data_IF_495826419604
#
_entry.id   IF_495826419604
#
_cell.length_a   1.000
_cell.length_b   1.000
_cell.length_c   1.000
_cell.angle_alpha   90.00
_cell.angle_beta   90.00
_cell.angle_gamma   90.00
#
_symmetry.space_group_name_H-M   'P 1'
#
loop_
_entity.id
_entity.type
_entity.pdbx_description
1 polymer ?
#
# COMPACT_ATOMS: atom_id res chain seq x y z
N UNK A 1 5.94 -4.40 -93.71
CA UNK A 1 6.50 -5.45 -92.55
C UNK A 1 6.37 -4.14 -91.48
N UNK A 2 5.28 -4.78 -90.94
CA UNK A 2 4.78 -3.99 -89.39
C UNK A 2 5.34 -5.29 -88.85
N UNK A 3 6.10 -5.04 -87.73
CA UNK A 3 7.04 -6.12 -86.48
C UNK A 3 5.90 -5.50 -85.33
N UNK A 4 4.99 -6.49 -84.89
CA UNK A 4 4.17 -6.14 -83.55
C UNK A 4 5.34 -6.78 -82.81
N UNK A 5 5.55 -5.88 -81.41
CA UNK A 5 6.34 -6.36 -80.31
C UNK A 5 5.03 -6.51 -79.38
N UNK A 6 5.11 -7.75 -78.75
CA UNK A 6 4.35 -7.92 -77.43
C UNK A 6 5.14 -7.58 -76.12
N UNK A 7 4.37 -6.92 -75.51
CA UNK A 7 5.08 -6.75 -73.90
C UNK A 7 4.66 -7.95 -73.13
N UNK A 8 5.76 -8.48 -72.18
CA UNK A 8 5.36 -9.72 -71.50
C UNK A 8 5.23 -8.68 -70.09
N UNK A 9 3.81 -9.07 -69.68
CA UNK A 9 3.35 -8.99 -68.89
C UNK A 9 3.92 -9.58 -67.37
N UNK A 10 4.95 -8.84 -66.45
CA UNK A 10 5.17 -9.40 -65.37
C UNK A 10 4.34 -9.66 -64.39
N UNK A 11 4.38 -10.94 -64.27
CA UNK A 11 3.54 -11.58 -62.82
C UNK A 11 3.64 -11.21 -61.87
N UNK A 12 2.89 -10.46 -60.88
CA UNK A 12 3.34 -10.12 -58.89
C UNK A 12 3.86 -11.16 -58.72
N UNK A 13 5.10 -11.15 -57.98
CA UNK A 13 5.50 -11.83 -56.85
C UNK A 13 4.89 -12.08 -56.14
N UNK A 14 4.65 -13.22 -56.13
CA UNK A 14 3.65 -13.60 -54.40
C UNK A 14 4.53 -13.51 -53.28
N UNK A 15 5.08 -12.90 -52.56
CA UNK A 15 5.78 -12.67 -51.47
C UNK A 15 5.39 -13.95 -50.58
N UNK A 16 6.43 -15.07 -50.23
CA UNK A 16 5.53 -15.70 -49.06
C UNK A 16 5.83 -15.90 -48.08
N UNK A 17 4.94 -15.88 -47.34
CA UNK A 17 4.93 -15.71 -45.73
C UNK A 17 6.11 -16.37 -45.21
N UNK A 18 7.27 -15.53 -44.66
CA UNK A 18 8.37 -16.22 -43.90
C UNK A 18 8.17 -16.84 -43.30
N UNK A 19 8.70 -18.29 -43.54
CA UNK A 19 8.85 -19.40 -42.38
C UNK A 19 9.26 -18.96 -41.25
N UNK A 20 8.44 -19.04 -40.22
CA UNK A 20 8.60 -18.78 -38.29
C UNK A 20 9.23 -20.00 -38.35
N UNK A 21 10.83 -19.58 -38.65
CA UNK A 21 11.76 -20.38 -37.73
C UNK A 21 12.37 -19.63 -36.46
N UNK A 22 11.74 -19.42 -35.28
CA UNK A 22 12.19 -19.39 -34.39
C UNK A 22 12.43 -20.75 -33.48
N UNK A 23 12.86 -20.70 -32.64
CA UNK A 23 12.91 -21.65 -31.54
C UNK A 23 11.59 -21.94 -30.72
N UNK A 24 10.70 -23.32 -30.92
CA UNK A 24 9.21 -23.36 -30.02
C UNK A 24 9.37 -22.91 -29.19
N UNK A 25 8.83 -21.57 -28.81
CA UNK A 25 8.19 -20.78 -27.68
C UNK A 25 7.34 -21.40 -26.85
N UNK A 26 7.72 -22.46 -25.56
CA UNK A 26 7.43 -23.31 -25.13
C UNK A 26 7.05 -22.00 -24.05
N UNK A 27 5.55 -21.21 -23.46
CA UNK A 27 4.94 -20.27 -23.03
C UNK A 27 4.93 -21.63 -21.20
N UNK A 28 4.60 -22.41 -21.48
CA UNK A 28 4.76 -23.02 -19.85
C UNK A 28 6.20 -23.12 -19.31
N UNK A 29 7.40 -23.48 -20.26
CA UNK A 29 8.92 -23.37 -20.00
C UNK A 29 9.47 -21.80 -19.51
N UNK A 30 8.64 -20.97 -20.19
CA UNK A 30 9.36 -19.86 -19.81
C UNK A 30 8.75 -19.10 -18.51
N UNK A 31 7.54 -19.04 -18.59
CA UNK A 31 6.74 -19.17 -17.16
C UNK A 31 7.47 -20.13 -16.17
N UNK A 32 7.51 -20.94 -16.34
CA UNK A 32 8.17 -21.56 -15.05
C UNK A 32 9.40 -20.86 -14.51
N UNK A 33 10.28 -20.76 -15.54
CA UNK A 33 11.60 -19.96 -15.13
C UNK A 33 11.30 -18.79 -14.69
N UNK A 34 10.77 -18.12 -15.26
CA UNK A 34 10.23 -16.35 -14.75
C UNK A 34 9.61 -16.53 -13.19
N UNK A 35 9.08 -17.24 -13.13
CA UNK A 35 7.98 -17.90 -11.80
C UNK A 35 9.40 -18.07 -10.63
N UNK A 36 9.94 -19.02 -10.92
CA UNK A 36 10.86 -19.02 -10.42
C UNK A 36 11.87 -17.97 -10.09
N UNK A 37 12.29 -17.31 -10.86
CA UNK A 37 12.68 -15.73 -10.61
C UNK A 37 12.47 -14.71 -9.63
N UNK A 38 10.97 -14.49 -10.17
CA UNK A 38 9.92 -13.75 -9.48
C UNK A 38 10.10 -14.48 -7.03
N UNK A 39 9.84 -15.36 -7.04
CA UNK A 39 9.80 -16.16 -6.00
C UNK A 39 11.61 -15.97 -5.46
N UNK A 40 13.01 -15.47 -6.23
CA UNK A 40 13.79 -14.93 -5.61
C UNK A 40 14.15 -13.45 -5.01
N UNK A 41 13.11 -12.84 -6.39
CA UNK A 41 13.16 -11.64 -5.86
C UNK A 41 12.22 -11.34 -4.69
N UNK A 42 11.18 -12.00 -5.04
CA UNK A 42 10.66 -11.68 -3.45
C UNK A 42 11.27 -12.13 -2.20
N UNK A 43 11.96 -13.11 -1.70
CA UNK A 43 13.23 -13.72 -0.73
C UNK A 43 14.18 -12.61 -1.21
N UNK A 44 14.33 -11.48 -1.52
CA UNK A 44 15.22 -10.63 -1.40
C UNK A 44 16.83 -11.35 -2.01
N UNK A 45 16.67 -11.95 -3.18
CA UNK A 45 17.53 -12.89 -3.62
C UNK A 45 17.71 -12.55 -5.20
N UNK A 46 17.95 -10.78 -5.37
CA UNK A 46 17.73 -10.70 -6.89
C UNK A 46 19.07 -10.08 -7.29
N UNK A 47 19.88 -9.75 -6.70
CA UNK A 47 21.45 -9.86 -6.49
C UNK A 47 22.05 -10.44 -7.73
N UNK A 48 21.37 -11.89 -7.51
CA UNK A 48 22.11 -13.37 -9.05
C UNK A 48 21.38 -13.02 -9.74
N UNK A 49 20.06 -12.39 -10.06
CA UNK A 49 19.46 -12.50 -11.31
C UNK A 49 20.15 -11.32 -12.28
N UNK A 50 19.94 -11.57 -13.72
CA UNK A 50 19.91 -10.98 -14.78
C UNK A 50 18.27 -10.14 -15.36
N UNK A 51 18.65 -9.00 -15.12
CA UNK A 51 16.91 -8.33 -14.85
C UNK A 51 16.88 -8.18 -16.80
N UNK A 52 17.83 -7.93 -17.34
CA UNK A 52 17.58 -8.55 -18.68
C UNK A 52 17.10 -9.37 -19.52
N UNK A 53 17.14 -10.66 -18.74
CA UNK A 53 16.82 -11.92 -19.00
C UNK A 53 15.31 -12.35 -18.63
N UNK A 54 14.96 -11.72 -17.88
CA UNK A 54 13.68 -11.71 -16.73
C UNK A 54 12.96 -10.84 -17.52
N UNK A 55 12.69 -9.70 -18.24
CA UNK A 55 12.26 -8.74 -19.02
C UNK A 55 12.21 -9.66 -20.48
N UNK A 56 13.06 -10.29 -20.74
CA UNK A 56 13.04 -10.37 -21.85
C UNK A 56 11.72 -11.67 -21.92
N UNK A 57 11.88 -12.69 -21.35
CA UNK A 57 11.12 -13.67 -20.54
C UNK A 57 9.29 -13.11 -20.98
N UNK A 58 9.24 -12.16 -19.88
CA UNK A 58 8.16 -11.64 -19.92
C UNK A 58 7.54 -10.80 -21.32
N UNK A 59 8.54 -10.27 -21.86
CA UNK A 59 8.26 -9.81 -22.92
C UNK A 59 8.03 -10.69 -24.18
N UNK A 60 8.21 -11.79 -24.34
CA UNK A 60 8.29 -12.87 -25.31
C UNK A 60 6.87 -13.76 -24.43
N UNK A 61 6.14 -13.42 -22.90
CA UNK A 61 5.09 -14.20 -23.07
C UNK A 61 4.01 -13.41 -23.84
N UNK A 62 4.39 -12.12 -23.39
CA UNK A 62 3.23 -10.80 -23.72
C UNK A 62 3.22 -11.02 -25.04
N UNK A 63 4.23 -11.04 -25.79
CA UNK A 63 4.38 -10.94 -27.52
C UNK A 63 3.66 -12.32 -28.08
N UNK A 64 3.85 -13.51 -27.83
CA UNK A 64 3.60 -14.64 -28.32
C UNK A 64 1.29 -14.72 -27.28
N UNK A 65 1.21 -14.00 -27.02
CA UNK A 65 -0.37 -13.53 -26.73
C UNK A 65 -1.04 -14.83 -25.28
N UNK A 66 0.67 -14.74 -24.60
CA UNK A 66 0.07 -15.13 -23.26
C UNK A 66 0.17 -14.21 -22.47
N UNK A 67 -0.32 -13.40 -22.42
CA UNK A 67 -0.11 -12.31 -21.73
C UNK A 67 -1.15 -12.49 -20.09
N UNK A 68 -2.26 -13.35 -20.04
CA UNK A 68 -3.08 -13.52 -19.09
C UNK A 68 -2.27 -14.52 -18.78
N UNK A 69 -1.89 -15.89 -19.27
CA UNK A 69 -1.28 -16.56 -18.06
C UNK A 69 0.00 -16.14 -17.56
N UNK A 70 0.70 -14.99 -17.88
CA UNK A 70 1.34 -14.22 -17.20
C UNK A 70 1.06 -13.27 -15.80
N UNK A 71 -0.07 -12.56 -15.98
CA UNK A 71 -0.59 -11.79 -15.54
C UNK A 71 -1.26 -12.13 -14.00
N UNK A 72 -1.77 -13.59 -14.18
CA UNK A 72 -2.76 -14.37 -13.52
C UNK A 72 -1.84 -15.33 -12.26
N UNK A 73 -0.84 -15.89 -13.51
CA UNK A 73 0.48 -16.00 -12.78
C UNK A 73 1.16 -15.51 -11.53
N UNK A 74 1.31 -14.10 -12.07
CA UNK A 74 2.11 -13.37 -10.88
C UNK A 74 0.77 -13.03 -9.98
N UNK A 75 -0.50 -12.57 -10.30
CA UNK A 75 -1.43 -12.56 -8.85
C UNK A 75 -1.22 -13.64 -8.20
N UNK A 76 -1.32 -14.46 -8.64
CA UNK A 76 -0.80 -15.74 -7.61
C UNK A 76 0.31 -16.35 -6.76
N UNK A 77 1.55 -15.41 -7.51
CA UNK A 77 2.65 -15.78 -7.23
C UNK A 77 2.95 -14.50 -5.95
N UNK A 78 2.31 -13.66 -6.11
CA UNK A 78 1.95 -12.11 -4.96
C UNK A 78 1.25 -12.88 -4.01
N UNK A 79 -0.03 -12.74 -4.21
CA UNK A 79 -1.05 -13.72 -3.23
C UNK A 79 -0.26 -14.80 -2.32
N UNK A 80 0.57 -15.37 -2.93
CA UNK A 80 1.19 -16.82 -2.36
C UNK A 80 2.35 -16.03 -1.22
N UNK A 81 3.35 -15.50 -1.89
CA UNK A 81 4.07 -14.47 -1.21
C UNK A 81 3.48 -13.58 0.43
N UNK A 82 2.36 -12.82 -0.14
CA UNK A 82 2.36 -12.07 1.11
C UNK A 82 1.32 -12.93 2.09
N UNK A 83 0.58 -14.03 1.68
CA UNK A 83 -0.33 -15.31 2.98
C UNK A 83 1.00 -16.07 3.48
N UNK A 84 2.01 -16.29 3.12
CA UNK A 84 3.89 -16.46 3.51
C UNK A 84 4.27 -15.79 4.57
N UNK A 85 4.13 -14.54 4.43
CA UNK A 85 4.95 -13.41 5.08
C UNK A 85 3.89 -13.09 6.02
N UNK A 86 2.21 -12.73 5.79
CA UNK A 86 1.62 -12.43 6.95
C UNK A 86 1.33 -14.00 8.03
N UNK A 87 1.71 -15.13 7.87
CA UNK A 87 1.63 -16.32 8.78
C UNK A 87 3.02 -16.03 9.54
N UNK A 88 3.90 -15.65 9.04
CA UNK A 88 5.35 -15.88 9.44
C UNK A 88 5.76 -14.63 10.52
N UNK A 89 5.49 -13.64 9.55
CA UNK A 89 5.58 -12.08 10.45
C UNK A 89 4.80 -11.70 11.42
N UNK A 90 3.36 -11.79 11.43
CA UNK A 90 2.43 -11.29 11.83
C UNK A 90 1.76 -11.63 12.58
N UNK A 91 1.04 -12.91 12.00
CA UNK A 91 0.37 -13.78 13.00
C UNK A 91 0.94 -13.95 14.85
N UNK A 92 2.14 -14.09 14.36
CA UNK A 92 3.08 -14.85 15.36
C UNK A 92 3.04 -13.45 17.00
N UNK A 93 2.84 -12.11 16.11
CA UNK A 93 2.72 -10.93 17.39
C UNK A 93 1.26 -10.50 17.35
N UNK A 94 0.38 -11.48 17.30
CA UNK A 94 -0.83 -11.00 17.85
C UNK A 94 -1.06 -10.95 18.96
N UNK A 95 -1.87 -9.97 19.85
CA UNK A 95 -1.48 -9.11 21.37
C UNK A 95 -2.25 -10.85 22.44
N UNK A 96 -1.21 -11.16 23.29
CA UNK A 96 -1.84 -12.43 24.23
C UNK A 96 -2.79 -12.14 24.91
N UNK A 97 -3.57 -10.92 25.09
CA UNK A 97 -4.52 -10.44 25.70
C UNK A 97 -4.43 -10.14 27.07
N UNK A 98 -2.60 -9.86 27.32
CA UNK A 98 -2.57 -9.03 28.91
C UNK A 98 -3.12 -8.16 29.32
N UNK A 99 -3.13 -7.95 30.79
CA UNK A 99 -3.77 -6.68 31.38
C UNK A 99 -2.36 -5.83 32.12
N UNK A 100 -1.22 -5.83 31.84
CA UNK A 100 -0.17 -5.47 31.81
C UNK A 100 0.09 -4.13 30.60
N UNK A 101 -0.07 -3.18 30.94
CA UNK A 101 -0.46 -1.85 29.94
C UNK A 101 1.14 -2.05 29.47
N UNK A 102 2.55 -2.21 30.03
CA UNK A 102 3.85 -1.68 29.84
C UNK A 102 4.46 -3.64 28.69
N UNK A 103 3.56 -4.51 28.69
CA UNK A 103 3.77 -5.58 28.32
C UNK A 103 2.89 -5.61 27.05
N UNK A 104 1.76 -4.97 27.27
CA UNK A 104 1.24 -4.87 25.91
C UNK A 104 1.41 -3.88 24.74
N UNK A 105 1.72 -2.40 25.63
CA UNK A 105 2.53 -1.73 24.56
C UNK A 105 3.74 -2.27 23.53
N UNK A 106 4.74 -3.32 24.15
CA UNK A 106 5.66 -3.73 23.52
C UNK A 106 5.32 -5.04 22.54
N UNK A 107 3.94 -5.75 23.21
CA UNK A 107 3.53 -6.48 22.07
C UNK A 107 2.90 -5.82 20.86
N UNK A 108 2.10 -4.68 20.96
CA UNK A 108 1.70 -3.93 19.90
C UNK A 108 2.80 -2.93 19.26
N UNK A 109 3.49 -2.64 19.74
CA UNK A 109 4.79 -2.18 19.06
C UNK A 109 5.12 -2.95 18.26
N UNK A 110 5.77 -4.45 18.52
CA UNK A 110 6.30 -5.50 17.55
C UNK A 110 5.40 -5.84 16.61
N UNK A 111 4.25 -5.73 16.85
CA UNK A 111 2.85 -5.89 15.55
C UNK A 111 2.68 -5.03 15.02
N UNK A 112 2.84 -3.88 14.80
CA UNK A 112 3.34 -2.86 14.45
C UNK A 112 4.24 -2.47 13.24
N UNK A 113 5.66 -2.99 14.08
CA UNK A 113 7.05 -3.38 13.35
C UNK A 113 6.55 -4.00 12.02
N UNK A 114 6.18 -5.52 12.59
CA UNK A 114 5.91 -6.59 11.82
C UNK A 114 4.97 -6.11 10.75
N UNK A 115 4.46 -5.52 10.62
CA UNK A 115 3.34 -5.19 9.66
C UNK A 115 3.95 -3.96 8.79
N UNK A 116 4.48 -2.73 8.83
CA UNK A 116 5.59 -2.18 8.31
C UNK A 116 6.65 -2.94 8.16
N UNK A 117 7.44 -3.96 8.48
CA UNK A 117 8.40 -4.49 7.66
C UNK A 117 7.65 -5.45 6.30
N UNK A 118 6.84 -6.04 6.30
CA UNK A 118 5.98 -6.94 5.43
C UNK A 118 5.47 -6.06 4.28
N UNK A 119 5.14 -4.79 4.85
CA UNK A 119 4.65 -3.48 3.72
C UNK A 119 5.59 -2.95 2.67
N UNK A 120 6.89 -2.77 3.44
CA UNK A 120 7.89 -1.98 3.03
C UNK A 120 8.38 -3.33 2.02
N UNK A 121 8.66 -4.52 2.57
CA UNK A 121 8.90 -5.35 1.58
C UNK A 121 8.66 -5.44 0.30
N UNK A 122 7.04 -5.92 0.72
CA UNK A 122 6.35 -6.00 -0.53
C UNK A 122 6.27 -4.64 -1.52
N UNK A 123 5.89 -3.68 -1.06
CA UNK A 123 6.25 -2.29 -1.96
C UNK A 123 7.52 -2.40 -2.42
N UNK A 124 8.81 -2.75 -2.37
CA UNK A 124 9.93 -3.16 -2.84
C UNK A 124 9.88 -4.13 -3.69
N UNK A 125 9.24 -5.48 -3.65
CA UNK A 125 9.10 -6.25 -4.68
C UNK A 125 8.00 -5.85 -5.85
N UNK A 126 7.23 -4.68 -5.79
CA UNK A 126 6.03 -4.37 -6.26
C UNK A 126 6.86 -3.34 -7.60
N UNK A 127 7.08 -2.87 -6.67
CA UNK A 127 8.61 -2.29 -7.98
C UNK A 127 9.50 -2.55 -8.48
N UNK A 128 9.75 -3.52 -8.23
CA UNK A 128 10.87 -4.41 -8.94
C UNK A 128 10.02 -5.08 -10.05
N UNK A 129 9.09 -5.55 -9.85
CA UNK A 129 8.24 -6.69 -10.86
C UNK A 129 7.82 -5.99 -11.82
N UNK A 130 7.52 -4.32 -11.38
CA UNK A 130 6.63 -3.34 -12.58
C UNK A 130 8.05 -2.93 -13.10
N UNK A 131 9.11 -3.03 -13.00
CA UNK A 131 10.26 -2.80 -13.98
C UNK A 131 10.81 -3.67 -15.24
N UNK A 132 10.37 -5.20 -14.14
CA UNK A 132 10.71 -6.35 -15.09
C UNK A 132 8.99 -6.53 -15.83
N UNK A 133 8.24 -5.97 -15.88
CA UNK A 133 6.92 -6.10 -16.33
C UNK A 133 6.18 -5.28 -16.93
N UNK A 134 6.96 -4.19 -17.41
CA UNK A 134 6.90 -3.06 -18.06
C UNK A 134 6.26 -2.65 -19.39
N UNK A 135 6.49 -3.87 -19.96
CA UNK A 135 5.78 -4.42 -21.54
C UNK A 135 4.41 -4.83 -20.75
N UNK A 136 4.24 -5.85 -20.18
CA UNK A 136 2.70 -6.38 -19.76
C UNK A 136 1.69 -5.23 -19.03
N UNK A 137 2.42 -4.06 -18.59
CA UNK A 137 1.94 -3.21 -18.07
C UNK A 137 1.71 -2.13 -19.06
N UNK A 138 1.69 -1.88 -20.19
CA UNK A 138 1.53 -1.26 -21.30
C UNK A 138 0.85 -1.77 -22.22
N UNK A 139 0.92 -3.14 -22.77
CA UNK A 139 0.10 -3.73 -23.84
C UNK A 139 -0.85 -4.36 -22.98
N UNK A 140 -0.56 -5.54 -21.88
CA UNK A 140 -1.91 -6.21 -21.90
C UNK A 140 -2.59 -5.88 -20.93
N UNK A 141 -1.91 -5.28 -19.66
CA UNK A 141 -3.01 -4.34 -19.03
C UNK A 141 -4.22 -3.38 -19.59
N UNK A 142 -3.81 -2.88 -20.64
CA UNK A 142 -4.69 -1.65 -21.47
C UNK A 142 -5.99 -2.54 -22.08
N UNK A 143 -5.35 -3.92 -22.71
CA UNK A 143 -6.03 -4.29 -23.72
C UNK A 143 -6.98 -4.98 -22.64
N UNK A 144 -6.91 -5.49 -21.61
CA UNK A 144 -7.70 -6.56 -20.87
C UNK A 144 -8.12 -5.85 -19.67
N UNK A 145 -8.08 -4.23 -19.89
CA UNK A 145 -8.60 -3.16 -19.11
C UNK A 145 -8.59 -3.77 -17.53
N UNK A 146 -7.24 -4.72 -16.87
CA UNK A 146 -6.77 -4.60 -15.74
C UNK A 146 -5.84 -3.88 -14.96
N UNK A 147 -5.75 -4.25 -13.42
CA UNK A 147 -4.86 -3.16 -12.68
C UNK A 147 -3.38 -3.37 -13.13
N UNK A 148 -2.34 -2.39 -13.56
CA UNK A 148 -1.30 -2.58 -13.74
C UNK A 148 -0.78 -3.15 -12.59
N UNK A 149 0.80 -3.90 -12.60
CA UNK A 149 1.29 -4.12 -11.75
C UNK A 149 1.07 -3.82 -10.68
N UNK A 150 1.51 -2.23 -10.19
CA UNK A 150 1.93 -1.86 -8.98
C UNK A 150 0.08 -1.66 -8.10
N UNK A 151 -0.63 -1.15 -8.63
CA UNK A 151 -2.00 -1.30 -8.52
C UNK A 151 -2.59 -2.82 -8.09
N UNK A 152 -2.37 -3.38 -8.91
CA UNK A 152 -2.89 -5.02 -8.33
C UNK A 152 -2.11 -5.48 -7.02
N UNK A 153 -0.63 -4.95 -6.68
CA UNK A 153 -0.09 -5.36 -5.80
C UNK A 153 -1.20 -4.55 -4.74
N UNK A 154 -1.17 -3.47 -4.41
CA UNK A 154 -1.96 -2.61 -3.53
C UNK A 154 -3.46 -3.52 -3.43
N UNK A 155 -3.95 -4.07 -4.32
CA UNK A 155 -5.12 -4.49 -4.49
C UNK A 155 -5.10 -6.20 -3.34
N UNK A 156 -4.10 -6.75 -3.95
CA UNK A 156 -3.53 -7.82 -3.35
C UNK A 156 -3.44 -7.74 -1.77
N UNK A 157 -2.74 -6.72 -1.50
CA UNK A 157 -2.20 -6.30 0.23
C UNK A 157 -3.14 -6.10 0.93
N UNK A 158 -4.16 -5.25 0.05
CA UNK A 158 -5.45 -5.05 1.01
C UNK A 158 -6.10 -6.47 0.75
N UNK A 159 -6.39 -7.47 -0.44
CA UNK A 159 -7.64 -8.51 0.07
C UNK A 159 -6.44 -9.50 1.01
N UNK A 160 -5.32 -9.51 1.26
CA UNK A 160 -4.58 -10.69 1.86
C UNK A 160 -3.94 -10.61 3.09
N UNK A 161 -4.02 -9.18 3.58
CA UNK A 161 -3.56 -8.48 4.55
C UNK A 161 -3.83 -8.05 5.03
N UNK A 162 -4.62 -6.70 5.46
CA UNK A 162 -5.88 -6.23 5.74
C UNK A 162 -7.28 -6.42 5.54
N UNK A 163 -7.54 -7.76 6.34
CA UNK A 163 -8.40 -8.55 6.77
C UNK A 163 -8.31 -9.23 7.87
N UNK A 164 -9.77 -9.47 8.41
CA UNK A 164 -9.83 -10.19 9.94
C UNK A 164 -8.71 -11.34 10.04
N UNK A 165 -8.27 -11.40 10.87
CA UNK A 165 -8.28 -11.07 12.51
C UNK A 165 -6.72 -10.20 12.26
N UNK A 166 -5.91 -10.01 11.08
CA UNK A 166 -4.94 -9.36 11.13
C UNK A 166 -5.85 -7.94 11.37
N UNK A 167 -6.23 -7.43 10.40
CA UNK A 167 -6.64 -5.79 10.68
C UNK A 167 -7.51 -5.66 11.99
N UNK A 168 -8.39 -6.53 12.87
CA UNK A 168 -8.30 -5.79 13.70
C UNK A 168 -7.45 -5.69 15.19
N UNK A 169 -6.80 -6.65 14.70
CA UNK A 169 -5.58 -6.79 16.01
C UNK A 169 -4.59 -5.50 15.77
N UNK A 170 -4.35 -5.11 14.36
CA UNK A 170 -3.43 -3.63 14.19
C UNK A 170 -4.21 -2.44 14.72
N UNK A 171 -5.63 -2.78 14.17
CA UNK A 171 -6.61 -1.78 14.42
C UNK A 171 -6.58 -1.33 16.25
N UNK A 172 -6.57 -2.47 16.67
CA UNK A 172 -6.30 -2.13 18.31
C UNK A 172 -5.08 -1.82 18.92
N UNK A 173 -4.33 -2.29 18.39
CA UNK A 173 -2.75 -1.75 18.53
C UNK A 173 -2.45 -0.52 18.02
N UNK A 174 -2.90 0.07 16.81
CA UNK A 174 -3.06 1.23 17.05
C UNK A 174 -3.80 2.45 17.89
N UNK A 175 -4.86 1.71 18.69
CA UNK A 175 -5.39 2.47 19.29
C UNK A 175 -4.78 2.46 20.79
N UNK A 176 -4.46 1.72 21.13
CA UNK A 176 -3.99 1.36 22.28
C UNK A 176 -2.47 2.03 22.57
N UNK A 177 -1.28 2.07 21.33
CA UNK A 177 -0.99 3.20 21.53
C UNK A 177 -0.47 4.60 21.57
N UNK A 178 -2.18 5.25 21.11
CA UNK A 178 -2.63 6.28 21.29
C UNK A 178 -3.13 6.55 22.85
N UNK A 179 -3.35 5.33 23.33
CA UNK A 179 -4.12 5.66 25.30
C UNK A 179 -2.67 5.60 25.44
N UNK A 180 -1.59 4.82 25.64
CA UNK A 180 -0.68 4.77 26.27
C UNK A 180 0.09 5.83 26.02
N UNK A 181 0.46 6.99 24.66
CA UNK A 181 0.78 8.27 24.34
C UNK A 181 0.16 9.33 25.59
N UNK A 182 -1.05 9.05 25.24
CA UNK A 182 -1.94 10.09 26.53
C UNK A 182 -1.86 9.90 27.93
N UNK A 183 -1.62 8.81 27.58
CA UNK A 183 -1.49 8.71 29.42
C UNK A 183 0.01 8.85 30.23
N UNK A 184 0.89 9.79 29.11
CA UNK A 184 2.18 10.07 29.38
C UNK A 184 3.40 8.37 29.27
N UNK A 185 3.26 6.95 28.67
CA UNK A 185 3.87 6.58 28.26
C UNK A 185 4.89 7.10 26.97
N UNK A 186 5.99 6.64 26.78
CA UNK A 186 6.67 6.59 25.89
C UNK A 186 6.38 5.67 24.57
N UNK A 187 6.13 5.90 23.13
CA UNK A 187 5.71 5.30 21.87
C UNK A 187 6.59 5.73 21.08
N UNK A 188 6.87 4.27 19.90
CA UNK A 188 7.61 4.77 18.93
C UNK A 188 6.50 5.33 18.21
N UNK A 189 6.93 6.58 17.32
CA UNK A 189 5.69 7.59 16.34
C UNK A 189 6.37 7.51 15.32
N UNK A 190 7.46 6.38 15.25
CA UNK A 190 7.60 6.58 13.61
C UNK A 190 7.34 4.73 12.77
N UNK A 191 6.89 3.93 14.03
CA UNK A 191 6.37 3.08 13.82
C UNK A 191 4.98 3.06 13.70
N UNK A 192 4.26 3.74 14.14
CA UNK A 192 2.71 4.10 14.61
C UNK A 192 2.67 5.12 12.87
N UNK A 193 3.71 5.86 12.72
CA UNK A 193 3.46 6.87 11.54
C UNK A 193 3.91 5.34 10.01
N UNK A 194 4.43 4.78 10.29
CA UNK A 194 4.43 4.42 9.05
C UNK A 194 3.56 2.97 8.86
N UNK A 195 2.64 2.88 10.13
CA UNK A 195 1.60 1.87 9.82
C UNK A 195 0.39 2.87 9.50
N UNK A 196 0.48 4.14 9.95
CA UNK A 196 -0.96 4.89 9.30
C UNK A 196 -0.55 5.24 7.90
N UNK A 197 0.73 5.56 7.16
CA UNK A 197 0.94 5.74 5.76
C UNK A 197 0.47 4.34 5.61
N UNK A 198 0.34 3.34 5.41
CA UNK A 198 -0.03 2.20 5.02
C UNK A 198 -1.67 2.23 4.63
N UNK A 199 -2.41 2.51 5.96
CA UNK A 199 -3.82 2.62 5.57
C UNK A 199 -4.12 4.22 4.79
N UNK A 200 -3.07 4.65 4.51
CA UNK A 200 -3.39 6.11 3.61
C UNK A 200 -3.08 5.68 2.02
N UNK A 201 -2.31 4.46 1.92
CA UNK A 201 -1.51 4.52 0.73
C UNK A 201 -2.77 3.40 0.40
N UNK A 202 -3.33 2.71 0.78
CA UNK A 202 -5.00 1.72 0.33
C UNK A 202 -6.09 2.65 0.17
N UNK A 203 -6.49 2.11 -1.29
CA UNK A 203 -7.74 2.88 -1.50
C UNK A 203 -8.64 1.47 -1.15
N UNK A 204 -9.68 1.47 -1.06
CA UNK A 204 -10.86 1.00 -1.23
C UNK A 204 -11.70 1.03 -1.87
N UNK A 205 -12.59 -0.18 -1.79
CA UNK A 205 -13.41 -0.46 -2.97
C UNK A 205 -15.03 0.91 -2.88
N UNK A 206 -15.20 1.76 -2.10
CA UNK A 206 -15.88 3.15 -2.58
C UNK A 206 -14.61 4.15 -2.95
N UNK A 207 -15.17 4.43 -4.37
CA UNK A 207 -14.40 5.47 -5.15
C UNK A 207 -14.02 6.61 -4.67
N UNK A 208 -12.24 6.56 -4.40
CA UNK A 208 -11.70 7.54 -4.14
C UNK A 208 -11.56 7.71 -2.10
N UNK A 209 -12.09 7.06 -1.45
CA UNK A 209 -11.90 6.79 -0.10
C UNK A 209 -10.64 5.93 0.01
N UNK A 210 -9.71 5.95 1.19
CA UNK A 210 -8.64 5.47 1.72
C UNK A 210 -9.36 4.36 2.61
N UNK A 211 -8.73 3.46 3.12
CA UNK A 211 -9.18 2.25 4.02
C UNK A 211 -8.90 3.25 5.68
N UNK A 212 -7.82 4.32 5.46
CA UNK A 212 -7.65 5.24 6.66
C UNK A 212 -9.26 5.97 6.76
N UNK A 213 -9.75 6.51 5.55
CA UNK A 213 -10.99 6.90 6.13
C UNK A 213 -11.86 6.10 6.69
N UNK A 214 -12.19 5.38 5.79
CA UNK A 214 -13.47 3.94 6.19
C UNK A 214 -12.94 3.20 7.44
N UNK A 215 -11.83 3.21 7.87
CA UNK A 215 -11.80 1.82 9.14
C UNK A 215 -11.17 3.30 10.24
N UNK A 216 -9.69 3.50 10.13
CA UNK A 216 -8.96 3.96 11.11
C UNK A 216 -9.90 5.34 11.98
N UNK A 217 -10.06 6.20 10.76
CA UNK A 217 -10.06 8.04 11.29
C UNK A 217 -11.96 7.55 12.24
N UNK A 218 -12.74 7.08 11.92
CA UNK A 218 -13.58 7.08 12.73
C UNK A 218 -13.58 6.41 13.89
N UNK A 219 -12.89 4.92 14.00
CA UNK A 219 -12.37 4.07 15.58
C UNK A 219 -10.88 5.18 16.41
N UNK A 220 -10.61 5.99 15.57
CA UNK A 220 -9.57 7.26 16.67
C UNK A 220 -10.13 8.31 16.75
N UNK A 221 -11.63 8.50 15.94
CA UNK A 221 -12.00 9.68 16.51
C UNK A 221 -13.41 9.32 17.43
N UNK A 222 -13.51 7.81 18.04
CA UNK A 222 -15.11 7.85 18.43
C UNK A 222 -13.82 7.75 19.99
N UNK A 223 -12.88 6.98 19.81
CA UNK A 223 -11.72 6.86 21.13
C UNK A 223 -11.43 8.13 21.68
N UNK A 224 -11.14 9.06 21.20
CA UNK A 224 -10.90 10.35 21.61
C UNK A 224 -12.13 10.82 21.88
N UNK A 225 -13.28 11.04 21.01
CA UNK A 225 -14.45 11.36 22.13
C UNK A 225 -14.61 10.90 23.31
N UNK A 226 -14.13 9.62 23.39
CA UNK A 226 -14.48 8.97 25.06
C UNK A 226 -13.52 9.70 26.15
N UNK A 227 -12.28 9.40 25.48
CA UNK A 227 -11.52 9.91 26.35
C UNK A 227 -11.61 11.41 26.82
N UNK A 228 -11.45 12.45 25.43
CA UNK A 228 -11.86 13.90 26.62
C UNK A 228 -13.12 13.87 26.77
N UNK A 229 -14.42 13.49 26.99
CA UNK A 229 -15.58 13.44 27.98
C UNK A 229 -14.97 12.86 29.00
N UNK A 230 -14.56 11.90 29.49
CA UNK A 230 -14.06 10.94 30.49
C UNK A 230 -13.34 12.27 31.55
N UNK A 231 -11.79 12.88 30.56
CA UNK A 231 -11.43 13.77 30.95
C UNK A 231 -12.28 15.27 31.25
N UNK A 232 -13.11 15.58 30.88
CA UNK A 232 -13.63 16.68 31.02
C UNK A 232 -14.72 16.13 32.13
N UNK A 233 -15.10 15.36 32.70
CA UNK A 233 -15.58 14.82 33.78
C UNK A 233 -15.10 14.59 34.85
N UNK A 234 -13.73 14.21 35.14
CA UNK A 234 -12.93 14.28 35.69
C UNK A 234 -12.56 15.76 36.40
N UNK A 235 -12.03 16.42 35.72
CA UNK A 235 -11.92 17.73 35.62
C UNK A 235 -12.80 19.05 36.35
N UNK A 236 -13.61 18.50 35.82
CA UNK A 236 -15.02 19.47 36.37
C UNK A 236 -15.62 18.91 38.22
N UNK A 237 -14.71 17.59 38.53
CA UNK A 237 -15.61 16.92 39.92
C UNK A 237 -14.25 16.97 40.55
N UNK A 238 -12.79 17.46 40.11
CA UNK A 238 -11.39 17.57 40.63
C UNK A 238 -10.90 19.20 41.15
N UNK A 239 -11.21 19.81 40.23
CA UNK A 239 -11.09 21.41 39.89
C UNK A 239 -11.90 22.54 40.20
N UNK A 240 -11.65 23.67 40.55
CA UNK A 240 -12.20 25.05 40.85
C UNK A 240 -12.07 25.84 38.95
N UNK A 241 -13.16 26.39 39.05
CA UNK A 241 -13.22 27.21 37.73
C UNK A 241 -12.24 27.68 37.04
N UNK A 242 -11.13 28.55 37.52
CA UNK A 242 -9.75 28.45 36.94
C UNK A 242 -8.95 27.82 36.62
N UNK A 243 -9.00 26.61 36.93
CA UNK A 243 -7.86 25.58 37.03
C UNK A 243 -8.49 24.82 35.96
N UNK A 244 -9.64 24.72 35.51
CA UNK A 244 -10.35 24.08 34.22
C UNK A 244 -9.53 24.69 33.16
N UNK A 245 -10.04 26.13 32.93
CA UNK A 245 -9.63 26.96 32.00
C UNK A 245 -8.31 26.52 31.67
N UNK A 246 -7.69 26.76 32.20
CA UNK A 246 -6.00 26.69 32.28
C UNK A 246 -5.66 25.17 31.62
N UNK A 247 -6.17 24.24 31.74
CA UNK A 247 -5.73 22.96 31.50
C UNK A 247 -6.52 22.83 30.39
N UNK A 248 -7.57 23.21 30.08
CA UNK A 248 -8.20 23.26 28.70
C UNK A 248 -7.16 24.06 27.73
N UNK A 249 -6.88 25.10 28.09
CA UNK A 249 -6.11 25.54 26.57
C UNK A 249 -4.90 25.46 26.73
N UNK A 250 -4.50 24.77 27.79
CA UNK A 250 -3.05 23.92 27.89
C UNK A 250 -3.23 22.62 26.66
N UNK A 251 -4.13 22.10 27.08
CA UNK A 251 -4.84 20.70 26.28
C UNK A 251 -4.70 20.40 24.74
N UNK A 252 -5.27 21.90 24.16
CA UNK A 252 -5.86 22.77 22.89
C UNK A 252 -4.19 23.17 22.34
N UNK A 253 -3.58 23.58 23.34
CA UNK A 253 -2.08 24.08 22.95
C UNK A 253 -1.11 23.12 22.43
N UNK A 254 -0.94 21.63 23.56
CA UNK A 254 0.14 20.55 23.19
C UNK A 254 -0.93 19.87 21.91
N UNK A 255 -2.23 19.84 21.74
CA UNK A 255 -2.73 19.38 20.56
C UNK A 255 -2.06 20.43 19.07
N UNK A 256 -2.16 21.59 19.22
CA UNK A 256 -1.27 22.00 17.99
C UNK A 256 -0.24 21.90 17.93
N UNK A 257 1.07 21.88 19.21
CA UNK A 257 2.36 21.16 19.18
C UNK A 257 2.08 20.22 18.45
N UNK A 258 1.46 19.00 18.59
CA UNK A 258 1.46 17.87 18.25
C UNK A 258 1.59 17.38 16.72
N UNK A 259 0.53 18.85 16.08
CA UNK A 259 0.30 18.79 14.63
C UNK A 259 1.89 19.37 14.07
N UNK A 260 1.89 20.41 14.48
CA UNK A 260 3.43 21.10 14.25
C UNK A 260 4.55 20.23 14.27
N UNK A 261 4.94 19.21 15.28
CA UNK A 261 6.20 18.16 15.00
C UNK A 261 5.77 17.09 14.22
N UNK A 262 4.79 16.60 13.43
CA UNK A 262 4.33 15.96 12.57
C UNK A 262 4.54 16.46 11.53
N UNK A 263 4.73 17.56 11.09
CA UNK A 263 4.94 18.38 10.05
C UNK A 263 6.49 19.00 10.03
N UNK A 264 7.10 18.72 10.96
CA UNK A 264 9.03 19.28 11.11
C UNK A 264 9.72 18.72 10.72
N UNK A 265 9.57 17.38 9.54
CA UNK A 265 10.36 16.43 9.46
C UNK A 265 11.04 16.95 7.79
N UNK A 266 12.31 17.00 7.56
CA UNK A 266 12.58 18.10 6.59
C UNK A 266 12.28 17.72 5.01
N UNK A 267 11.80 18.40 4.15
CA UNK A 267 11.84 18.32 3.01
C UNK A 267 13.29 17.28 1.98
N UNK A 268 12.90 16.36 1.34
CA UNK A 268 13.60 16.10 0.13
C UNK A 268 13.28 14.98 -0.71
N UNK A 269 13.06 14.59 -1.39
CA UNK A 269 12.80 13.39 -2.39
C UNK A 269 11.28 13.01 -2.36
N UNK A 270 10.42 13.44 -2.65
CA UNK A 270 9.17 13.54 -4.01
C UNK A 270 8.08 14.31 -4.67
N UNK A 271 9.27 15.69 -5.38
CA UNK A 271 8.89 16.53 -6.11
C UNK A 271 9.47 15.83 -7.33
N UNK A 272 8.89 15.05 -8.23
CA UNK A 272 8.92 15.26 -9.69
C UNK A 272 7.98 13.96 -10.32
N UNK A 273 7.30 14.50 -10.86
CA UNK A 273 5.90 13.69 -11.93
C UNK A 273 4.82 13.49 -10.62
N UNK A 274 3.84 14.10 -10.25
CA UNK A 274 3.03 14.39 -10.83
C UNK A 274 1.46 15.54 -10.25
N UNK A 275 1.28 16.24 -11.11
CA UNK A 275 0.37 17.44 -10.51
C UNK A 275 -0.80 16.52 -9.25
N UNK A 276 -0.49 16.63 -8.16
CA UNK A 276 -0.82 16.54 -6.78
C UNK A 276 -0.66 17.52 -6.48
N UNK A 277 -1.67 18.50 -6.12
CA UNK A 277 -1.72 19.95 -5.35
C UNK A 277 -1.43 19.24 -3.62
N UNK A 278 -0.02 19.77 -3.18
CA UNK A 278 -0.09 19.90 -1.86
C UNK A 278 -1.39 20.47 -1.16
N UNK A 279 -1.99 19.43 -0.56
CA UNK A 279 -2.89 19.96 0.38
C UNK A 279 -2.73 20.60 1.85
N UNK A 280 -2.16 21.61 2.02
CA UNK A 280 -2.36 22.04 3.90
C UNK A 280 -3.49 21.83 4.19
N UNK A 281 -4.64 21.38 3.86
CA UNK A 281 -6.07 21.39 3.92
C UNK A 281 -6.09 20.06 4.93
N UNK A 282 -5.60 19.20 5.16
CA UNK A 282 -5.99 17.86 5.58
C UNK A 282 -5.90 18.32 7.20
N UNK A 283 -5.39 19.27 7.95
CA UNK A 283 -5.95 19.25 9.42
C UNK A 283 -6.81 20.56 9.27
N UNK A 284 -7.23 21.37 8.59
CA UNK A 284 -8.31 22.45 8.91
C UNK A 284 -9.55 21.49 8.75
N UNK A 285 -9.58 20.42 8.23
CA UNK A 285 -10.83 20.15 7.92
C UNK A 285 -11.24 19.35 9.45
N UNK A 286 -10.55 18.50 9.60
CA UNK A 286 -10.97 17.93 11.11
C UNK A 286 -11.15 18.95 12.10
N UNK A 287 -11.02 20.00 12.14
CA UNK A 287 -11.47 21.09 13.26
C UNK A 287 -12.07 22.45 13.14
N UNK A 288 -12.79 22.83 11.52
CA UNK A 288 -13.30 24.00 11.28
C UNK A 288 -15.21 23.49 10.82
N UNK A 289 -15.81 22.78 10.67
CA UNK A 289 -16.67 22.83 9.90
C UNK A 289 -18.05 21.52 10.64
N UNK A 290 -17.98 21.15 11.98
CA UNK A 290 -18.66 20.86 12.87
C UNK A 290 -19.28 21.45 14.43
N UNK A 291 -18.10 21.91 14.57
CA UNK A 291 -18.44 22.64 15.89
C UNK A 291 -19.72 23.93 15.73
N UNK A 292 -20.19 23.36 15.65
CA UNK A 292 -21.48 24.60 15.67
C UNK A 292 -22.93 23.81 15.71
N UNK A 293 -22.68 23.36 16.85
CA UNK A 293 -24.18 22.14 17.40
C UNK A 293 -24.38 22.24 19.11
N UNK A 294 -23.34 22.83 19.49
CA UNK A 294 -23.60 22.35 21.22
C UNK A 294 -22.74 24.20 21.55
N UNK A 295 -24.04 24.58 21.84
CA UNK A 295 -24.03 25.90 22.12
C UNK A 295 -25.73 26.27 22.24
N UNK A 296 -26.71 25.83 23.58
CA UNK A 296 -27.86 26.45 23.66
C UNK A 296 -27.29 27.34 24.74
N UNK A 297 -28.24 28.76 24.61
CA UNK A 297 -28.61 29.68 25.53
C UNK A 297 -28.16 29.42 27.04
#
# INVERSE_FOLDING_TARGET
MATTGASARRGRAKIMAPRKHGPEFSAEKTWSELARNIREIQDQNASNLSFEENHRFAYNMVLNKHGEMLYNGLKRLVAEDLETLATRNIVPHFPSGTTDPSVQSGEDDLLLTSLKAVWTRHINNMVRLGQILKYMDRVYTQTAKVPATNDLGLQLFLKHIIRPPIKENVMAAILNQIRHERNGYVIDRSTMKGCVDVYLSLEGDTHGATIYKLDLEPAVLKESETFYKREGEELLNSSTAPIFLQSSNGSKQKKTEYTITCQAIPNHICCKSYRITCYPHIFELLYLKKIRVWMPC
#
